data_IF_952217384847
#
_entry.id   IF_952217384847
#
_cell.length_a   1.000
_cell.length_b   1.000
_cell.length_c   1.000
_cell.angle_alpha   90.00
_cell.angle_beta   90.00
_cell.angle_gamma   90.00
#
_symmetry.space_group_name_H-M   'P 1'
#
loop_
_entity.id
_entity.type
_entity.pdbx_description
1 polymer ?
#
# COMPACT_ATOMS: atom_id res chain seq x y z
N UNK A 1 0.30 -15.02 19.14
CA UNK A 1 0.75 -14.19 19.81
C UNK A 1 0.21 -12.76 19.17
N UNK A 2 0.36 -12.01 20.06
CA UNK A 2 0.01 -10.12 19.58
C UNK A 2 0.93 -9.96 18.48
N UNK A 3 0.54 -8.78 17.53
CA UNK A 3 1.36 -8.82 16.16
C UNK A 3 1.35 -7.05 16.07
N UNK A 4 2.44 -6.79 15.81
CA UNK A 4 2.26 -4.61 15.29
C UNK A 4 1.41 -5.13 14.09
N UNK A 5 0.98 -6.00 13.04
CA UNK A 5 0.52 -6.31 11.85
C UNK A 5 -1.15 -6.41 12.01
N UNK A 6 -1.45 -6.53 13.59
CA UNK A 6 -2.75 -7.49 13.92
C UNK A 6 -3.91 -6.96 12.59
N UNK A 7 -3.91 -5.21 12.28
CA UNK A 7 -4.55 -4.76 11.47
C UNK A 7 -4.91 -5.22 9.94
N UNK A 8 -3.83 -6.33 9.35
CA UNK A 8 -3.48 -6.56 7.96
C UNK A 8 -4.42 -8.04 8.14
N UNK A 9 -4.97 -8.73 9.20
CA UNK A 9 -5.75 -9.59 9.04
C UNK A 9 -7.09 -9.48 8.74
N UNK A 10 -8.14 -8.30 8.92
CA UNK A 10 -8.85 -7.76 8.31
C UNK A 10 -8.59 -7.19 6.75
N UNK A 11 -7.52 -6.97 6.27
CA UNK A 11 -7.37 -6.68 5.29
C UNK A 11 -6.75 -7.25 3.93
N UNK A 12 -5.61 -8.21 4.17
CA UNK A 12 -5.31 -9.67 3.42
C UNK A 12 -4.61 -10.51 3.95
N UNK A 13 -5.26 -11.10 4.54
CA UNK A 13 -4.66 -12.24 4.87
C UNK A 13 -3.23 -13.12 5.33
N UNK A 14 -2.94 -12.94 3.80
CA UNK A 14 -1.90 -13.62 3.18
C UNK A 14 -0.71 -13.00 3.19
N UNK A 15 -0.96 -11.62 3.17
CA UNK A 15 0.29 -10.45 3.82
C UNK A 15 0.54 -10.70 5.13
N UNK A 16 -0.48 -10.69 5.52
CA UNK A 16 -0.79 -10.84 7.64
C UNK A 16 0.31 -11.56 7.71
N UNK A 17 -0.24 -13.31 7.01
CA UNK A 17 0.63 -14.22 7.55
C UNK A 17 2.27 -14.24 7.21
N UNK A 18 2.60 -13.72 5.79
CA UNK A 18 3.91 -13.49 5.60
C UNK A 18 4.88 -12.35 6.59
N UNK A 19 4.00 -11.21 6.67
CA UNK A 19 4.99 -10.64 7.61
C UNK A 19 4.92 -10.85 9.54
N UNK A 20 3.96 -11.64 9.68
CA UNK A 20 3.73 -12.23 10.80
C UNK A 20 5.22 -12.91 11.01
N UNK A 21 5.02 -14.21 10.07
CA UNK A 21 6.47 -14.98 10.21
C UNK A 21 7.82 -14.28 10.28
N UNK A 22 7.44 -13.05 9.27
CA UNK A 22 8.73 -12.43 9.69
C UNK A 22 9.29 -11.73 11.08
N UNK A 23 7.72 -11.28 11.85
CA UNK A 23 8.55 -10.79 12.85
C UNK A 23 8.93 -12.14 14.04
N UNK A 24 8.13 -13.14 13.71
CA UNK A 24 8.39 -14.55 14.26
C UNK A 24 9.97 -14.69 14.43
N UNK A 25 10.47 -14.92 13.12
CA UNK A 25 11.77 -15.13 12.38
C UNK A 25 12.65 -14.06 13.50
N UNK A 26 12.11 -12.30 13.36
CA UNK A 26 13.24 -11.91 14.33
C UNK A 26 13.63 -12.18 15.58
N UNK A 27 12.08 -12.62 16.57
CA UNK A 27 12.27 -12.97 17.39
C UNK A 27 12.91 -14.05 18.07
N UNK A 28 12.73 -14.73 17.17
CA UNK A 28 13.82 -15.94 17.35
C UNK A 28 15.26 -15.92 16.72
N UNK A 29 16.02 -14.59 16.74
CA UNK A 29 16.68 -14.12 16.01
C UNK A 29 17.42 -14.66 14.83
N UNK A 30 16.66 -14.69 13.82
CA UNK A 30 16.54 -15.19 12.43
C UNK A 30 16.47 -14.25 11.60
N UNK A 31 17.28 -13.19 11.80
CA UNK A 31 17.42 -11.88 11.25
C UNK A 31 17.45 -11.70 9.73
N UNK A 32 18.28 -12.52 8.93
CA UNK A 32 18.47 -12.95 7.61
C UNK A 32 16.98 -13.22 7.07
N UNK A 33 16.39 -14.22 7.54
CA UNK A 33 15.32 -14.66 7.17
C UNK A 33 14.33 -13.98 7.48
N UNK A 34 14.21 -13.07 8.94
CA UNK A 34 13.27 -11.88 9.00
C UNK A 34 13.36 -11.03 7.44
N UNK A 35 14.36 -10.68 7.35
CA UNK A 35 14.79 -9.43 5.90
C UNK A 35 14.33 -10.24 4.62
N UNK A 36 14.56 -11.81 4.65
CA UNK A 36 13.74 -12.18 3.56
C UNK A 36 12.89 -12.02 3.42
N UNK A 37 11.68 -12.34 4.55
CA UNK A 37 10.44 -12.59 4.45
C UNK A 37 9.57 -11.03 4.22
N UNK A 38 10.63 -10.03 4.97
CA UNK A 38 10.16 -8.71 4.65
C UNK A 38 9.92 -8.24 3.33
N UNK A 39 11.12 -8.97 2.84
CA UNK A 39 11.51 -8.81 1.31
C UNK A 39 10.27 -9.26 0.16
N UNK A 40 9.85 -10.66 0.51
CA UNK A 40 8.76 -11.46 -0.21
C UNK A 40 7.42 -10.70 0.82
N UNK A 41 7.38 -10.40 1.30
CA UNK A 41 6.50 -9.13 1.89
C UNK A 41 6.27 -7.91 0.85
N UNK A 42 7.05 -7.27 0.81
CA UNK A 42 7.25 -6.08 -0.01
C UNK A 42 7.00 -6.05 -1.87
N UNK A 43 6.94 -7.27 -2.07
CA UNK A 43 6.97 -7.88 -3.69
C UNK A 43 5.67 -8.49 -3.75
N UNK A 44 4.68 -8.95 -2.68
CA UNK A 44 3.31 -9.12 -2.79
C UNK A 44 2.43 -7.65 -2.43
N UNK A 45 3.09 -6.64 -1.73
CA UNK A 45 2.40 -5.99 -1.95
C UNK A 45 2.65 -5.26 -3.53
N UNK A 46 3.74 -5.01 -3.50
CA UNK A 46 3.89 -4.43 -4.67
C UNK A 46 3.24 -4.89 -6.24
N UNK A 47 3.09 -6.40 -6.55
CA UNK A 47 2.48 -6.74 -7.14
C UNK A 47 0.66 -6.64 -6.73
N UNK A 48 0.15 -6.46 -5.67
CA UNK A 48 -1.20 -6.04 -5.54
C UNK A 48 -1.49 -4.53 -5.42
N UNK A 49 -0.91 -4.00 -5.27
CA UNK A 49 -0.87 -2.39 -5.68
C UNK A 49 -0.55 -2.04 -7.85
N UNK A 50 -0.02 -2.63 -8.15
CA UNK A 50 -0.11 -3.19 -10.06
C UNK A 50 -0.82 -3.51 -10.33
N UNK A 51 -1.83 -4.44 -9.77
CA UNK A 51 -2.85 -5.43 -9.85
C UNK A 51 -2.62 -5.01 -11.20
N UNK A 52 -4.29 -4.59 -12.16
CA UNK A 52 -4.01 -5.04 -14.18
C UNK A 52 -3.33 -3.64 -14.95
N UNK A 53 -2.35 -3.49 -13.83
CA UNK A 53 -1.21 -2.33 -14.63
C UNK A 53 0.09 -3.43 -15.00
N UNK A 54 0.34 -4.44 -14.46
CA UNK A 54 1.23 -5.33 -14.36
C UNK A 54 0.91 -6.07 -15.58
N UNK A 55 2.27 -6.00 -16.55
CA UNK A 55 2.39 -6.49 -17.60
C UNK A 55 2.64 -7.38 -17.83
N UNK A 56 4.71 -7.40 -17.86
CA UNK A 56 5.32 -8.31 -18.08
C UNK A 56 6.25 -8.77 -17.69
N UNK A 57 5.85 -7.88 -15.89
CA UNK A 57 6.93 -7.76 -15.00
C UNK A 57 7.50 -9.13 -14.55
N UNK A 58 8.61 -9.73 -14.34
CA UNK A 58 8.98 -11.28 -13.61
C UNK A 58 9.79 -10.79 -12.38
N UNK A 59 10.37 -9.96 -12.37
CA UNK A 59 11.24 -9.67 -10.87
C UNK A 59 10.40 -8.67 -10.31
N UNK A 60 10.72 -8.07 -8.80
CA UNK A 60 10.60 -7.23 -8.07
C UNK A 60 11.08 -6.05 -8.36
N UNK A 61 12.06 -5.86 -9.16
CA UNK A 61 13.12 -4.75 -9.62
C UNK A 61 12.28 -4.21 -11.27
N UNK A 62 11.52 -5.00 -11.69
CA UNK A 62 10.70 -4.51 -13.01
C UNK A 62 9.56 -3.88 -12.32
N UNK A 63 8.65 -4.60 -11.22
CA UNK A 63 7.52 -4.44 -10.56
C UNK A 63 8.03 -2.79 -9.72
N UNK A 64 8.87 -2.27 -9.22
CA UNK A 64 8.93 -1.45 -8.75
C UNK A 64 9.16 -0.27 -10.07
N UNK A 65 9.81 -0.27 -10.83
CA UNK A 65 10.14 0.50 -11.71
C UNK A 65 8.78 0.85 -12.46
N UNK A 66 8.22 -0.24 -13.06
CA UNK A 66 6.41 0.54 -13.60
C UNK A 66 5.67 1.00 -12.40
N UNK A 67 6.32 0.76 -10.51
CA UNK A 67 5.59 1.42 -10.20
C UNK A 67 5.55 2.80 -10.16
N UNK A 68 6.95 2.70 -10.03
CA UNK A 68 7.38 4.21 -10.44
C UNK A 68 7.15 5.32 -11.44
N UNK A 69 6.85 4.20 -12.68
CA UNK A 69 6.62 5.01 -13.26
C UNK A 69 4.84 5.47 -13.69
N UNK A 70 4.25 4.51 -12.62
CA UNK A 70 3.04 5.16 -12.62
C UNK A 70 2.49 6.04 -11.30
N UNK A 71 3.58 6.39 -10.79
CA UNK A 71 3.23 7.21 -9.47
C UNK A 71 2.78 8.89 -9.98
N UNK A 72 1.91 9.29 -9.63
CA UNK A 72 2.01 10.97 -9.92
C UNK A 72 3.13 11.65 -9.14
N UNK A 73 4.08 11.23 -8.51
CA UNK A 73 5.31 11.93 -7.80
C UNK A 73 4.84 13.02 -6.49
N UNK A 74 3.80 12.43 -5.63
CA UNK A 74 3.52 12.66 -4.75
C UNK A 74 4.46 11.89 -3.41
N UNK A 75 4.40 12.54 -2.34
CA UNK A 75 5.51 12.51 -1.31
C UNK A 75 5.64 10.98 -0.68
N UNK A 76 4.47 10.75 -0.37
CA UNK A 76 3.63 9.97 0.09
C UNK A 76 3.83 8.79 -0.44
N UNK A 77 3.91 8.66 -1.93
CA UNK A 77 4.14 7.47 -2.74
C UNK A 77 5.38 7.44 -3.15
N UNK A 78 6.03 8.75 -3.24
CA UNK A 78 7.68 8.25 -2.96
C UNK A 78 8.36 7.30 -1.81
N UNK A 79 7.56 7.70 -0.99
CA UNK A 79 8.29 7.25 0.52
C UNK A 79 7.79 5.74 0.27
N UNK A 80 6.66 5.26 -0.07
CA UNK A 80 5.90 4.03 -0.31
C UNK A 80 7.09 3.21 -0.80
N UNK A 81 7.51 3.72 -2.20
CA UNK A 81 8.45 2.80 -2.92
C UNK A 81 9.85 3.29 -2.70
N UNK A 82 10.23 4.04 -2.06
CA UNK A 82 11.98 3.92 -1.14
C UNK A 82 11.64 2.92 -0.18
N UNK A 83 10.23 2.56 0.59
CA UNK A 83 10.60 1.85 1.44
C UNK A 83 10.56 0.19 0.65
N UNK A 84 9.68 0.27 -0.55
CA UNK A 84 9.81 -1.17 -1.06
C UNK A 84 11.32 -1.57 -1.64
N UNK A 85 11.70 -0.55 -2.41
CA UNK A 85 13.04 -0.72 -2.67
C UNK A 85 14.62 -1.15 -1.86
N UNK A 86 14.37 -0.37 -0.38
CA UNK A 86 14.67 -0.21 1.23
C UNK A 86 14.79 -2.31 1.35
N UNK A 87 13.35 -2.64 1.19
CA UNK A 87 13.11 -3.95 1.48
C UNK A 87 13.75 -4.73 0.45
N UNK A 88 13.56 -4.42 -0.80
CA UNK A 88 14.31 -5.44 -1.57
C UNK A 88 15.88 -5.37 -1.57
N UNK A 89 16.40 -4.25 -1.35
CA UNK A 89 17.67 -4.72 -1.07
C UNK A 89 18.16 -5.23 0.02
N UNK A 90 17.86 -4.62 1.27
CA UNK A 90 18.18 -5.38 2.63
C UNK A 90 17.95 -7.11 2.65
N UNK A 91 16.71 -7.34 1.91
CA UNK A 91 16.40 -8.70 1.25
C UNK A 91 17.02 -9.73 0.86
N UNK A 92 17.39 -8.66 -0.64
CA UNK A 92 18.04 -9.28 -1.76
C UNK A 92 19.84 -9.96 -0.81
N UNK A 93 20.14 -8.80 -0.30
CA UNK A 93 21.49 -8.87 0.66
C UNK A 93 21.46 -10.47 1.70
N UNK A 94 20.29 -10.19 2.26
CA UNK A 94 20.30 -11.60 3.22
C UNK A 94 20.00 -12.71 2.52
N UNK A 95 20.11 -12.89 1.68
CA UNK A 95 19.69 -14.17 0.54
C UNK A 95 20.45 -14.63 0.09
N UNK A 96 21.12 -13.44 -0.14
CA UNK A 96 22.72 -13.99 -1.23
C UNK A 96 23.77 -13.71 -0.75
N UNK A 97 24.26 -12.97 0.34
CA UNK A 97 25.21 -12.81 0.50
C UNK A 97 26.23 -14.02 1.04
N UNK A 98 27.24 -13.72 0.86
CA UNK A 98 28.57 -14.84 1.37
C UNK A 98 29.03 -14.59 2.49
N UNK A 99 28.30 -13.56 3.30
CA UNK A 99 29.07 -14.15 4.95
C UNK A 99 27.56 -13.87 5.35
N UNK A 100 27.32 -14.82 6.64
CA UNK A 100 26.54 -14.47 7.53
C UNK A 100 26.36 -12.82 8.18
N UNK A 101 25.20 -12.21 8.24
CA UNK A 101 25.64 -10.91 9.20
C UNK A 101 24.04 -11.35 9.84
N UNK A 102 24.66 -11.48 10.98
CA UNK A 102 23.51 -10.94 12.37
C UNK A 102 22.99 -9.99 12.46
N UNK A 103 22.55 -8.87 11.42
CA UNK A 103 22.25 -7.48 11.61
C UNK A 103 20.70 -7.63 12.04
N UNK A 104 20.50 -7.36 13.46
CA UNK A 104 19.27 -7.39 14.13
C UNK A 104 18.70 -5.62 13.89
N UNK A 105 19.88 -4.76 13.92
CA UNK A 105 19.19 -3.42 13.56
C UNK A 105 18.78 -3.33 12.00
N UNK A 106 19.23 -4.34 11.33
CA UNK A 106 18.55 -3.76 9.68
C UNK A 106 17.88 -4.39 9.16
N UNK A 107 17.53 -5.69 10.36
CA UNK A 107 16.41 -6.47 10.34
C UNK A 107 15.18 -5.50 11.05
N UNK A 108 15.06 -5.28 11.90
CA UNK A 108 14.61 -4.10 12.79
C UNK A 108 13.67 -2.81 11.49
N UNK A 109 14.42 -2.59 11.18
CA UNK A 109 14.81 -1.36 10.23
C UNK A 109 13.59 -2.02 9.22
N UNK A 110 14.00 -3.08 8.59
CA UNK A 110 13.08 -3.69 7.56
C UNK A 110 11.93 -4.34 8.37
N UNK A 111 11.71 -4.26 9.35
CA UNK A 111 10.21 -4.69 9.86
C UNK A 111 9.54 -2.97 10.26
N UNK A 112 10.02 -1.95 10.15
CA UNK A 112 9.48 -1.08 10.43
C UNK A 112 9.16 -0.22 9.10
N UNK A 113 9.90 -0.45 8.62
CA UNK A 113 9.30 0.07 7.07
C UNK A 113 8.47 -0.73 5.74
N UNK A 114 8.35 -2.20 6.74
CA UNK A 114 7.60 -3.05 6.48
C UNK A 114 5.98 -2.69 6.96
N UNK A 115 6.21 -2.29 8.20
CA UNK A 115 5.04 -1.58 8.70
C UNK A 115 4.06 -0.48 8.06
N UNK A 116 5.37 0.73 7.49
CA UNK A 116 5.03 1.74 6.82
C UNK A 116 4.41 1.43 5.61
N UNK A 117 4.68 0.60 5.35
CA UNK A 117 4.51 0.22 3.40
C UNK A 117 2.96 -0.78 3.80
N UNK A 118 2.62 -1.54 5.13
CA UNK A 118 1.15 -2.31 5.06
C UNK A 118 0.43 -0.92 5.67
N UNK A 119 0.27 -0.40 6.34
CA UNK A 119 -0.24 1.08 6.29
C UNK A 119 -0.79 1.58 5.54
N UNK A 120 0.37 2.06 4.69
CA UNK A 120 -0.06 2.49 2.95
C UNK A 120 -0.86 1.89 2.39
N UNK A 121 -0.17 0.85 2.34
CA UNK A 121 -1.28 -0.73 1.60
C UNK A 121 -2.52 -0.50 1.79
N UNK A 122 -2.85 -0.98 2.91
CA UNK A 122 -4.57 -0.75 3.48
C UNK A 122 -5.44 0.23 3.44
N UNK A 123 -4.42 1.61 3.57
CA UNK A 123 -5.60 2.78 3.75
C UNK A 123 -5.63 2.99 2.15
N UNK A 124 -4.54 2.85 1.15
CA UNK A 124 -4.52 3.64 0.02
C UNK A 124 -5.03 2.80 -1.18
N UNK A 125 -4.77 1.41 -0.97
CA UNK A 125 -5.10 0.06 -1.82
C UNK A 125 -6.51 -0.60 -1.31
N UNK A 126 -6.82 -0.66 -0.04
CA UNK A 126 -7.71 -1.56 0.13
C UNK A 126 -9.01 -0.19 1.05
N UNK A 127 -8.91 0.69 1.00
CA UNK A 127 -9.98 1.72 1.58
C UNK A 127 -10.19 1.35 3.40
N UNK A 128 -8.64 1.21 3.44
CA UNK A 128 -9.06 0.61 5.30
C UNK A 128 -9.24 1.75 6.00
N UNK A 129 -10.09 1.66 7.20
CA UNK A 129 -10.27 2.95 8.36
C UNK A 129 -8.70 4.24 8.68
N UNK A 130 -8.92 5.35 8.28
CA UNK A 130 -7.85 6.29 8.28
C UNK A 130 -7.67 6.08 9.71
N UNK A 131 -8.08 5.65 10.83
CA UNK A 131 -7.74 5.28 11.91
C UNK A 131 -6.48 4.47 12.14
N UNK A 132 -6.45 3.89 11.00
CA UNK A 132 -4.49 3.29 10.79
C UNK A 132 -3.64 3.91 10.91
N UNK A 133 -3.78 5.21 10.37
CA UNK A 133 -2.74 6.10 9.84
C UNK A 133 -2.01 6.65 11.08
N UNK A 134 -2.60 6.12 12.59
CA UNK A 134 -2.31 6.85 13.83
C UNK A 134 -1.69 5.02 14.65
N UNK A 135 -1.39 4.45 14.10
CA UNK A 135 -0.59 3.33 14.50
C UNK A 135 0.85 3.48 14.43
N UNK A 136 1.74 3.14 14.88
CA UNK A 136 3.44 3.26 15.15
C UNK A 136 3.45 1.53 15.35
N UNK A 137 4.70 1.41 14.74
CA UNK A 137 5.46 -0.31 15.20
C UNK A 137 6.12 0.05 16.59
N UNK A 138 5.78 -0.68 17.20
CA UNK A 138 5.38 -0.59 18.70
C UNK A 138 7.10 -2.25 19.05
N UNK A 139 8.28 -1.65 18.93
CA UNK A 139 9.32 -2.80 19.06
C UNK A 139 9.19 -3.45 20.40
N UNK A 140 8.56 -2.69 21.96
CA UNK A 140 8.17 -2.94 22.83
C UNK A 140 7.36 -4.81 22.85
N UNK A 141 6.27 -4.45 21.64
CA UNK A 141 5.42 -5.50 21.55
C UNK A 141 5.93 -6.44 20.75
N UNK A 142 7.35 -6.29 19.51
CA UNK A 142 8.01 -7.36 19.01
C UNK A 142 8.80 -7.66 19.90
N UNK A 143 9.17 -7.49 20.80
CA UNK A 143 9.92 -8.04 21.91
C UNK A 143 9.67 -8.75 22.69
N UNK A 144 8.49 -8.00 23.38
CA UNK A 144 8.09 -8.71 25.00
C UNK A 144 6.69 -9.76 24.39
N UNK A 145 6.10 -9.89 23.03
CA UNK A 145 5.05 -9.72 22.80
C UNK A 145 3.50 -9.77 23.33
N UNK A 146 3.68 -8.28 24.21
CA UNK A 146 2.74 -7.83 24.93
C UNK A 146 2.44 -6.45 24.55
N UNK A 147 1.45 -6.54 23.93
CA UNK A 147 0.29 -4.93 23.92
C UNK A 147 0.97 -3.58 24.85
N UNK A 148 1.76 -2.63 24.39
CA UNK A 148 1.96 -1.84 25.87
C UNK A 148 0.91 -1.08 26.32
N UNK A 149 0.82 -1.38 27.50
CA UNK A 149 0.08 -0.71 28.29
C UNK A 149 -0.62 0.82 28.30
N UNK A 150 -2.35 1.44 28.04
CA UNK A 150 -2.15 2.43 27.75
C UNK A 150 -1.38 3.28 28.68
N UNK A 151 -0.60 4.46 28.10
CA UNK A 151 -0.22 5.62 28.90
C UNK A 151 -1.14 6.32 29.63
N UNK A 152 -0.53 6.76 30.93
CA UNK A 152 -1.37 7.76 31.78
C UNK A 152 -2.10 8.69 30.76
N UNK A 153 -1.21 9.70 30.28
CA UNK A 153 -1.69 10.57 29.26
C UNK A 153 -2.66 10.35 28.39
N UNK A 154 -2.85 9.06 27.51
CA UNK A 154 -4.01 8.19 26.94
C UNK A 154 -5.35 8.35 28.40
N UNK A 155 -4.81 7.43 29.03
CA UNK A 155 -6.08 7.15 30.08
C UNK A 155 -6.80 8.30 30.28
N UNK A 156 -6.05 9.88 30.63
CA UNK A 156 -6.52 10.63 31.04
C UNK A 156 -7.51 11.19 29.94
N UNK A 157 -6.50 11.25 28.63
CA UNK A 157 -7.81 11.95 27.21
C UNK A 157 -8.64 11.22 27.34
N UNK A 158 -8.73 10.08 27.24
CA UNK A 158 -9.74 8.70 26.88
C UNK A 158 -11.01 9.46 28.18
N UNK A 159 -10.50 9.64 29.43
CA UNK A 159 -11.58 10.20 30.85
C UNK A 159 -12.06 11.28 30.64
N UNK A 160 -11.07 12.28 29.90
CA UNK A 160 -11.70 13.90 29.59
C UNK A 160 -12.77 13.36 28.00
N UNK A 161 -12.38 12.58 27.32
CA UNK A 161 -13.79 12.34 26.67
C UNK A 161 -14.86 11.92 26.95
N UNK A 162 -14.72 11.08 27.54
CA UNK A 162 -15.94 10.34 27.67
C UNK A 162 -16.72 11.49 28.83
N UNK A 163 -16.18 12.12 29.51
CA UNK A 163 -16.76 13.03 30.78
C UNK A 163 -17.55 14.14 29.60
N UNK A 164 -17.04 14.40 28.67
CA UNK A 164 -17.59 15.60 27.68
C UNK A 164 -18.62 15.44 27.04
N UNK A 165 -18.65 13.93 26.97
CA UNK A 165 -20.10 13.04 26.01
C UNK A 165 -21.16 12.76 26.99
N UNK A 166 -20.81 12.68 28.40
CA UNK A 166 -22.13 12.95 29.33
C UNK A 166 -22.65 14.69 29.97
N UNK A 167 -22.33 15.28 29.13
CA UNK A 167 -23.04 17.18 29.33
C UNK A 167 -23.12 17.83 28.25
N UNK A 168 -24.26 17.88 28.22
CA UNK A 168 -24.60 18.51 27.35
C UNK A 168 -24.98 19.66 27.86
N UNK A 169 -24.00 20.57 27.41
CA UNK A 169 -24.33 22.02 27.75
C UNK A 169 -23.10 23.12 27.03
N UNK A 170 -24.16 23.35 26.28
CA UNK A 170 -23.20 24.61 25.88
C UNK A 170 -23.01 25.48 26.80
N UNK A 171 -21.16 25.86 26.54
CA UNK A 171 -21.40 27.32 26.21
C UNK A 171 -20.33 28.11 25.18
N UNK A 172 -20.92 28.99 24.53
CA UNK A 172 -19.50 29.57 23.34
C UNK A 172 -18.37 30.45 24.09
N UNK A 173 -17.33 30.05 23.74
CA UNK A 173 -15.99 30.28 24.01
C UNK A 173 -15.12 30.12 22.57
N UNK A 174 -14.88 31.82 22.74
CA UNK A 174 -13.45 32.37 21.87
C UNK A 174 -12.69 31.41 21.42
N UNK A 175 -12.23 31.08 19.80
CA UNK A 175 -11.33 31.64 19.07
C UNK A 175 -9.76 31.78 19.32
N UNK A 176 -9.26 30.75 19.98
CA UNK A 176 -7.64 31.25 20.57
C UNK A 176 -6.75 30.57 19.12
N UNK A 177 -6.76 31.27 18.34
CA UNK A 177 -5.85 30.66 17.01
C UNK A 177 -4.06 30.25 17.48
N UNK A 178 -4.34 28.64 17.86
CA UNK A 178 -2.90 28.32 18.15
C UNK A 178 -2.78 27.61 17.00
N UNK A 179 -1.93 27.80 15.62
CA UNK A 179 -1.64 26.92 14.77
C UNK A 179 -1.06 25.62 14.65
N UNK A 180 -2.61 25.24 14.22
CA UNK A 180 -2.30 24.03 14.38
C UNK A 180 -2.16 23.58 13.06
N UNK A 181 -0.89 22.93 12.47
CA UNK A 181 -0.60 22.54 11.31
C UNK A 181 -1.97 21.38 10.41
N UNK A 182 -2.03 22.12 9.80
CA UNK A 182 -3.47 21.82 9.02
C UNK A 182 -2.72 20.20 8.41
N UNK A 183 -3.33 19.34 9.48
CA UNK A 183 -3.40 17.92 8.68
C UNK A 183 -3.84 18.20 7.20
N UNK A 184 -3.15 18.11 5.81
CA UNK A 184 -3.73 18.58 4.89
C UNK A 184 -4.45 16.64 4.58
N UNK A 185 -5.13 16.78 4.22
CA UNK A 185 -6.07 15.47 3.33
C UNK A 185 -5.25 15.18 2.44
N UNK A 186 -4.26 13.95 2.55
CA UNK A 186 -3.71 13.76 1.06
C UNK A 186 -4.93 12.94 0.38
N UNK A 187 -5.05 12.97 0.02
CA UNK A 187 -5.98 12.16 -0.81
C UNK A 187 -5.19 11.93 -2.49
N UNK A 188 -4.22 10.87 -2.50
CA UNK A 188 -3.44 10.38 -3.54
C UNK A 188 -4.05 8.92 -3.37
N UNK A 189 -5.29 8.17 -4.22
CA UNK A 189 -5.23 6.89 -4.13
C UNK A 189 -3.87 6.25 -4.58
N UNK A 190 -3.35 5.63 -3.60
CA UNK A 190 -2.06 4.31 -4.65
C UNK A 190 -2.83 3.83 -5.84
N UNK A 191 -3.05 4.34 -6.71
CA UNK A 191 -3.86 3.21 -7.80
C UNK A 191 -2.59 3.62 -8.66
N UNK A 192 -2.02 2.74 -9.32
CA UNK A 192 -1.11 3.10 -10.81
C UNK A 192 -2.77 2.92 -11.76
N UNK A 193 -3.33 3.87 -11.97
CA UNK A 193 -4.65 4.21 -12.44
C UNK A 193 -4.68 3.10 -14.26
N UNK A 194 -5.32 1.78 -14.05
CA UNK A 194 -5.64 1.02 -15.11
C UNK A 194 -5.96 2.31 -16.28
N UNK A 195 -4.88 1.26 -17.34
CA UNK A 195 -5.77 1.93 -18.26
C UNK A 195 -6.52 1.79 -18.66
N UNK A 196 -7.55 3.05 -19.07
CA UNK A 196 -8.92 2.99 -19.46
C UNK A 196 -8.88 2.36 -20.87
N UNK A 197 -9.50 1.51 -21.19
CA UNK A 197 -9.65 -0.07 -22.30
C UNK A 197 -9.95 1.32 -23.43
N UNK A 198 -9.67 2.10 -23.30
CA UNK A 198 -9.60 3.04 -25.10
C UNK A 198 -8.95 2.47 -26.14
N UNK A 199 -10.34 1.97 -26.61
CA UNK A 199 -10.26 1.57 -27.82
C UNK A 199 -9.37 2.83 -28.60
N UNK A 200 -8.49 2.33 -29.22
CA UNK A 200 -7.73 3.74 -29.95
C UNK A 200 -8.44 4.26 -31.07
N UNK A 201 -8.66 5.50 -30.97
CA UNK A 201 -9.55 6.34 -31.70
C UNK A 201 -9.18 5.83 -33.49
N UNK A 202 -8.21 5.52 -33.75
CA UNK A 202 -7.52 4.49 -34.61
C UNK A 202 -8.63 3.62 -34.96
N UNK A 203 -8.67 2.42 -34.17
CA UNK A 203 -9.58 1.54 -34.26
C UNK A 203 -11.13 1.82 -34.02
N UNK A 204 -11.40 2.68 -33.95
CA UNK A 204 -12.93 3.54 -34.35
C UNK A 204 -13.12 3.49 -35.43
N UNK A 205 -12.23 4.42 -35.63
CA UNK A 205 -11.95 5.02 -37.63
C UNK A 205 -11.78 3.80 -38.73
N UNK A 206 -10.77 2.53 -38.20
CA UNK A 206 -11.17 1.94 -39.14
C UNK A 206 -12.26 0.80 -39.09
N UNK A 207 -12.91 0.81 -37.81
CA UNK A 207 -14.26 0.12 -37.90
C UNK A 207 -15.14 1.04 -38.54
N UNK A 208 -15.27 2.09 -38.71
CA UNK A 208 -16.11 3.17 -39.54
C UNK A 208 -15.93 2.93 -41.04
N UNK A 209 -14.80 2.78 -41.36
CA UNK A 209 -14.39 2.68 -42.39
C UNK A 209 -14.44 1.26 -43.68
N UNK A 210 -14.65 0.37 -42.54
CA UNK A 210 -15.14 -1.10 -43.02
C UNK A 210 -16.76 -1.32 -43.21
N UNK A 211 -17.58 -0.75 -42.03
CA UNK A 211 -19.07 -0.44 -42.58
C UNK A 211 -19.33 0.40 -43.67
N UNK A 212 -18.69 1.36 -43.78
CA UNK A 212 -18.90 2.59 -45.15
C UNK A 212 -18.68 1.82 -46.42
N UNK A 213 -16.89 1.08 -46.32
CA UNK A 213 -17.10 0.45 -47.83
C UNK A 213 -18.23 -0.87 -48.20
N UNK A 214 -18.57 -1.51 -46.71
CA UNK A 214 -19.53 -2.80 -46.76
C UNK A 214 -21.10 -1.95 -47.33
N UNK A 215 -21.30 -0.85 -47.05
CA UNK A 215 -22.30 -0.02 -47.86
C UNK A 215 -22.57 0.04 -48.89
N UNK A 216 -21.26 0.30 -49.75
CA UNK A 216 -21.25 1.03 -50.82
C UNK A 216 -21.00 -0.34 -51.52
N UNK A 217 -20.66 -1.41 -50.88
CA UNK A 217 -20.62 -2.39 -52.26
C UNK A 217 -21.98 -3.32 -51.84
N UNK A 218 -22.71 -3.38 -51.06
CA UNK A 218 -23.93 -3.72 -51.00
C UNK A 218 -25.14 -3.14 -51.89
N UNK A 219 -24.99 -1.73 -51.62
CA UNK A 219 -25.36 -1.15 -52.55
C UNK A 219 -25.66 -1.16 -54.21
N UNK A 220 -24.20 -1.01 -54.42
CA UNK A 220 -23.60 -1.77 -55.58
C UNK A 220 -24.34 -2.80 -56.27
N UNK A 221 -24.18 -4.35 -55.44
CA UNK A 221 -24.73 -5.45 -55.63
C UNK A 221 -26.05 -5.49 -55.55
N UNK A 222 -26.90 -4.27 -54.68
CA UNK A 222 -28.38 -4.32 -55.03
C UNK A 222 -28.82 -3.54 -56.61
N UNK A 223 -28.10 -2.34 -56.79
CA UNK A 223 -28.30 -1.80 -58.26
C UNK A 223 -27.86 -2.56 -59.46
N UNK A 224 -27.35 -3.40 -59.56
CA UNK A 224 -27.02 -4.15 -60.65
C UNK A 224 -27.77 -6.01 -60.22
N UNK A 225 -28.81 -6.33 -59.57
CA UNK A 225 -29.86 -6.84 -59.36
C UNK A 225 -31.25 -6.30 -59.62
N UNK A 226 -31.48 -4.92 -59.74
CA UNK A 226 -32.36 -4.72 -59.78
C UNK A 226 -32.94 -4.20 -61.36
N UNK A 227 -31.90 -4.55 -62.39
CA UNK A 227 -31.96 -4.19 -63.63
C UNK A 227 -32.34 -5.41 -64.25
#
# INVERSE_FOLDING_TARGET
MATNFDFLKKVDTNLFEIISEAEKLYRDEYFEQCMGQTRRFGENVCKKVLGANRTTEKTFDDMLATLKDCSTGEDVEKEFIDDLYFLKKHGNNAVHSSSVKKDGMEALECLQRAFEVAINYSVYNRSASSNILKLRYDTELLVTGKKKEKSLAEKYTEAKKQTTKKTTTKPKAKKNTTNKKKFQKQSSVMVCKTPKKRISIYWIFVGISCIISLTIVLGMIIALHVK
#
